data_IF_999350392246
#
_entry.id   IF_999350392246
#
_cell.length_a   1.000
_cell.length_b   1.000
_cell.length_c   1.000
_cell.angle_alpha   90.00
_cell.angle_beta   90.00
_cell.angle_gamma   90.00
#
_symmetry.space_group_name_H-M   'P 1'
#
loop_
_entity.id
_entity.type
_entity.pdbx_description
1 polymer ?
#
# COMPACT_ATOMS: atom_id res chain seq x y z
N UNK A 1 -25.34 23.63 11.28
CA UNK A 1 -23.81 23.05 11.78
C UNK A 1 -22.98 23.89 10.67
N UNK A 2 -21.57 23.96 11.49
CA UNK A 2 -20.15 24.43 9.96
C UNK A 2 -19.94 23.56 9.24
N UNK A 3 -19.84 22.54 9.87
CA UNK A 3 -20.15 21.37 8.34
C UNK A 3 -20.82 21.50 7.47
N UNK A 4 -22.50 21.49 7.63
CA UNK A 4 -23.21 21.93 7.07
C UNK A 4 -23.70 22.99 5.84
N UNK A 5 -23.25 24.15 7.06
CA UNK A 5 -22.88 25.13 5.91
C UNK A 5 -21.71 25.00 4.92
N UNK A 6 -20.57 24.59 5.33
CA UNK A 6 -19.37 24.79 4.52
C UNK A 6 -20.16 23.07 3.30
N UNK A 7 -20.90 22.34 3.57
CA UNK A 7 -21.18 21.56 2.69
C UNK A 7 -21.88 22.27 1.33
N UNK A 8 -22.57 23.06 2.03
CA UNK A 8 -23.66 23.97 1.26
C UNK A 8 -23.01 25.34 0.62
N UNK A 9 -21.68 25.81 0.83
CA UNK A 9 -21.14 26.61 0.62
C UNK A 9 -20.98 27.16 -1.31
N UNK A 10 -20.87 25.85 -1.70
CA UNK A 10 -20.96 26.06 -3.44
C UNK A 10 -21.98 27.05 -3.86
N UNK A 11 -23.30 26.61 -3.45
CA UNK A 11 -24.70 26.72 -3.39
C UNK A 11 -25.08 28.60 -3.30
N UNK A 12 -23.92 29.00 -2.42
CA UNK A 12 -24.01 30.15 -2.15
C UNK A 12 -23.45 31.08 -2.16
N UNK A 13 -22.31 30.71 -3.12
CA UNK A 13 -21.01 31.68 -3.46
C UNK A 13 -20.06 31.99 -2.28
N UNK A 14 -20.46 30.60 -1.34
CA UNK A 14 -19.34 31.37 -0.19
C UNK A 14 -19.75 30.74 0.81
N UNK A 15 -19.08 30.55 2.40
CA UNK A 15 -19.73 29.92 3.47
C UNK A 15 -20.42 31.00 4.40
N UNK A 16 -19.73 32.34 4.13
CA UNK A 16 -20.14 33.90 5.04
C UNK A 16 -21.64 33.57 4.18
N UNK A 17 -21.90 33.56 3.25
CA UNK A 17 -23.16 33.90 2.32
C UNK A 17 -24.63 32.85 2.80
N UNK A 18 -23.36 31.68 3.21
CA UNK A 18 -25.08 30.53 3.68
C UNK A 18 -25.21 30.82 4.60
N UNK A 19 -26.98 30.65 4.94
CA UNK A 19 -27.95 30.89 5.68
C UNK A 19 -27.01 30.16 7.43
N UNK A 20 -27.15 31.30 8.56
CA UNK A 20 -26.73 30.28 10.03
C UNK A 20 -28.23 29.61 10.68
N UNK A 21 -29.63 29.88 10.01
CA UNK A 21 -30.38 29.03 10.88
C UNK A 21 -31.69 28.37 9.38
N UNK A 22 -32.02 27.16 9.50
CA UNK A 22 -32.63 26.57 8.46
C UNK A 22 -34.40 26.10 9.28
N UNK A 23 -35.18 26.02 8.74
CA UNK A 23 -36.38 25.00 9.23
C UNK A 23 -36.23 23.49 9.35
N UNK A 24 -35.70 22.72 10.06
CA UNK A 24 -35.63 20.98 9.64
C UNK A 24 -37.17 20.00 10.57
N UNK A 25 -37.58 19.52 9.68
CA UNK A 25 -38.53 18.14 10.52
C UNK A 25 -37.48 18.00 12.02
N UNK A 26 -38.12 18.03 13.33
CA UNK A 26 -37.86 17.65 14.49
C UNK A 26 -37.86 16.10 14.22
N UNK A 27 -36.84 15.07 15.36
CA UNK A 27 -36.73 13.59 15.14
C UNK A 27 -38.22 13.13 15.66
N UNK A 28 -38.95 13.83 16.25
CA UNK A 28 -40.42 13.02 16.89
C UNK A 28 -41.01 13.45 15.68
N UNK A 29 -40.79 14.36 14.35
CA UNK A 29 -41.92 13.79 13.21
C UNK A 29 -41.24 12.71 12.59
N UNK A 30 -39.75 12.38 12.58
CA UNK A 30 -40.04 11.45 11.55
C UNK A 30 -39.95 10.29 12.41
N UNK A 31 -39.69 10.32 13.72
CA UNK A 31 -40.22 9.05 14.27
C UNK A 31 -41.73 8.62 14.47
N UNK A 32 -42.93 9.70 13.43
CA UNK A 32 -44.14 9.26 13.63
C UNK A 32 -44.48 8.59 12.40
N UNK A 33 -43.24 8.37 11.16
CA UNK A 33 -43.18 7.55 10.41
C UNK A 33 -44.12 6.33 10.18
N UNK A 34 -44.52 5.81 8.91
CA UNK A 34 -44.60 4.04 8.96
C UNK A 34 -43.21 3.52 8.78
N UNK A 35 -42.16 3.95 8.45
CA UNK A 35 -41.02 3.58 8.21
C UNK A 35 -40.22 3.97 8.30
N UNK A 36 -38.68 3.68 8.60
CA UNK A 36 -37.68 4.58 8.48
C UNK A 36 -36.38 3.71 7.83
N UNK A 37 -35.79 4.78 6.99
CA UNK A 37 -34.94 3.94 6.00
C UNK A 37 -33.85 5.47 6.09
N UNK A 38 -32.55 4.67 6.84
CA UNK A 38 -30.99 5.49 7.28
C UNK A 38 -30.45 4.76 5.76
N UNK A 39 -29.80 5.61 4.88
CA UNK A 39 -29.02 5.53 3.83
C UNK A 39 -27.92 6.19 4.14
N UNK A 40 -26.83 5.20 4.10
CA UNK A 40 -24.81 5.82 3.66
C UNK A 40 -24.12 5.52 2.97
N UNK A 41 -23.45 5.94 2.58
CA UNK A 41 -22.46 5.76 1.44
C UNK A 41 -21.02 6.12 1.87
N UNK A 42 -19.97 5.38 1.71
CA UNK A 42 -18.32 5.67 1.51
C UNK A 42 -17.52 5.45 2.91
N UNK A 43 -16.73 5.17 3.02
CA UNK A 43 -15.54 5.26 3.81
C UNK A 43 -15.78 6.09 4.89
N UNK A 44 -15.72 7.32 4.81
CA UNK A 44 -15.95 8.48 5.58
C UNK A 44 -17.32 8.45 6.58
N UNK A 45 -18.21 7.47 6.30
CA UNK A 45 -19.51 7.55 7.02
C UNK A 45 -19.29 5.78 7.84
N UNK A 46 -18.55 5.51 7.96
CA UNK A 46 -17.93 3.90 8.40
C UNK A 46 -18.04 4.09 10.18
N UNK A 47 -17.47 5.02 11.20
CA UNK A 47 -17.45 5.56 12.14
C UNK A 47 -18.77 6.11 12.56
N UNK A 48 -19.65 6.55 12.29
CA UNK A 48 -20.87 7.49 12.38
C UNK A 48 -21.85 6.15 11.99
N UNK A 49 -22.07 5.44 11.03
CA UNK A 49 -22.89 4.54 10.84
C UNK A 49 -22.63 3.49 12.24
N UNK A 50 -21.59 3.06 12.20
CA UNK A 50 -21.27 2.26 13.85
C UNK A 50 -22.15 2.39 15.10
N UNK A 51 -21.84 4.02 15.07
CA UNK A 51 -22.34 4.50 16.15
C UNK A 51 -23.98 4.62 16.09
N UNK A 52 -24.51 5.10 15.09
CA UNK A 52 -25.74 5.11 14.56
C UNK A 52 -26.77 3.66 14.68
N UNK A 53 -25.87 2.51 14.08
CA UNK A 53 -26.68 1.34 14.53
C UNK A 53 -26.29 0.36 15.80
N UNK A 54 -25.59 0.46 16.37
CA UNK A 54 -24.58 -0.40 17.20
C UNK A 54 -24.14 0.29 18.84
N UNK A 55 -24.25 1.71 18.59
CA UNK A 55 -24.36 2.05 19.73
C UNK A 55 -25.11 2.71 20.31
N UNK A 56 -25.19 3.65 21.43
CA UNK A 56 -26.05 3.73 22.48
C UNK A 56 -26.86 4.78 21.74
N UNK A 57 -28.06 4.93 22.22
CA UNK A 57 -29.36 5.74 21.32
C UNK A 57 -29.03 7.03 22.13
N UNK A 58 -28.50 8.01 21.74
CA UNK A 58 -27.92 9.38 22.52
C UNK A 58 -28.83 10.26 21.61
N UNK A 59 -29.35 11.98 21.92
CA UNK A 59 -29.24 13.06 21.74
C UNK A 59 -27.92 13.88 20.92
N UNK A 60 -26.93 13.40 21.48
CA UNK A 60 -25.21 13.43 20.57
C UNK A 60 -25.01 13.09 19.34
N UNK A 61 -25.57 11.94 19.04
CA UNK A 61 -25.84 11.20 17.63
C UNK A 61 -27.34 10.92 17.27
N UNK A 62 -28.10 12.42 17.27
CA UNK A 62 -29.50 12.06 16.99
C UNK A 62 -30.42 11.21 15.81
N UNK A 63 -29.66 10.52 14.82
CA UNK A 63 -30.06 9.11 14.20
C UNK A 63 -29.79 7.77 14.72
N UNK A 64 -29.38 7.90 15.88
CA UNK A 64 -28.86 6.65 17.21
C UNK A 64 -30.19 6.34 17.83
N UNK A 65 -31.20 7.33 17.57
CA UNK A 65 -32.69 7.26 18.58
C UNK A 65 -33.60 6.92 17.88
N UNK A 66 -33.50 6.89 16.41
CA UNK A 66 -33.64 5.81 15.64
C UNK A 66 -34.09 4.56 16.10
N UNK A 67 -33.16 4.00 16.45
CA UNK A 67 -33.08 2.84 17.08
C UNK A 67 -34.12 2.46 17.49
N UNK A 68 -34.52 3.47 18.44
CA UNK A 68 -36.27 2.89 19.21
C UNK A 68 -37.39 3.33 17.87
N UNK A 69 -37.38 2.95 16.87
CA UNK A 69 -38.68 2.80 16.00
C UNK A 69 -38.90 1.60 15.90
N UNK A 70 -39.52 0.74 15.85
CA UNK A 70 -40.53 -0.49 15.01
C UNK A 70 -40.12 -1.12 14.34
N UNK A 71 -40.19 0.14 12.79
CA UNK A 71 -39.96 -0.53 11.58
C UNK A 71 -39.27 0.63 10.72
N UNK A 72 -37.13 -0.14 11.06
CA UNK A 72 -35.93 0.95 11.00
C UNK A 72 -35.22 -0.42 9.77
N UNK A 73 -34.71 0.11 8.97
CA UNK A 73 -33.54 -0.54 8.28
C UNK A 73 -32.79 0.57 7.86
N UNK A 74 -31.62 0.26 7.57
CA UNK A 74 -30.70 0.94 7.38
C UNK A 74 -30.05 -0.05 6.00
N UNK A 75 -29.54 0.51 4.63
CA UNK A 75 -29.23 0.68 3.68
C UNK A 75 -27.69 1.25 3.64
N UNK A 76 -26.79 0.50 3.63
CA UNK A 76 -25.29 1.08 3.41
C UNK A 76 -24.47 0.27 1.91
N UNK A 77 -23.37 0.83 1.86
CA UNK A 77 -22.73 0.04 0.97
C UNK A 77 -21.12 -0.50 1.94
N UNK A 78 -20.97 -1.42 1.23
CA UNK A 78 -19.42 -2.39 1.44
C UNK A 78 -18.92 -1.24 2.88
N UNK A 79 -18.07 -0.01 1.81
CA UNK A 79 -17.21 1.00 2.60
C UNK A 79 -17.86 1.69 3.73
N UNK A 80 -19.05 2.38 3.97
CA UNK A 80 -20.06 2.46 4.70
C UNK A 80 -20.20 1.31 6.21
N UNK A 81 -20.39 0.24 5.86
CA UNK A 81 -20.15 -0.83 6.73
C UNK A 81 -18.96 -1.13 7.24
N UNK A 82 -18.01 -0.78 7.08
CA UNK A 82 -16.64 -1.40 7.36
C UNK A 82 -16.56 -1.48 9.06
N UNK A 83 -16.90 -0.41 9.50
CA UNK A 83 -16.63 -0.70 11.20
C UNK A 83 -17.82 -0.89 11.62
N UNK A 84 -18.82 -2.27 11.27
CA UNK A 84 -20.07 -2.53 12.17
C UNK A 84 -19.35 -3.88 12.58
N UNK A 85 -19.68 -4.43 13.37
CA UNK A 85 -19.28 -5.57 13.86
C UNK A 85 -19.41 -7.14 13.17
N UNK A 86 -20.78 -6.81 12.58
CA UNK A 86 -20.91 -8.08 11.58
C UNK A 86 -19.84 -7.96 10.51
N UNK A 87 -19.09 -6.80 9.82
CA UNK A 87 -17.62 -6.89 9.26
C UNK A 87 -16.57 -7.07 9.74
N UNK A 88 -16.03 -6.60 11.00
CA UNK A 88 -14.41 -6.30 11.82
C UNK A 88 -14.78 -7.92 12.68
N UNK A 89 -15.44 -8.62 13.16
CA UNK A 89 -16.10 -9.81 13.97
C UNK A 89 -17.25 -10.30 13.76
N UNK A 90 -17.73 -10.83 12.44
CA UNK A 90 -18.63 -11.62 12.22
C UNK A 90 -19.42 -12.41 13.07
N UNK A 91 -18.40 -13.18 13.79
CA UNK A 91 -18.83 -14.51 14.97
C UNK A 91 -19.33 -14.05 16.07
N UNK A 92 -19.19 -13.05 16.68
CA UNK A 92 -19.88 -11.96 17.27
C UNK A 92 -21.49 -11.97 17.07
N UNK A 93 -21.95 -11.93 16.17
CA UNK A 93 -22.93 -11.89 15.47
C UNK A 93 -24.20 -12.56 15.14
N UNK A 94 -23.22 -13.86 14.39
CA UNK A 94 -23.59 -14.63 14.46
C UNK A 94 -23.30 -16.14 13.56
N UNK A 95 -23.76 -16.79 13.28
CA UNK A 95 -22.73 -18.52 12.54
C UNK A 95 -21.62 -17.96 11.40
N UNK A 96 -20.64 -18.48 11.37
CA UNK A 96 -19.36 -17.90 10.11
C UNK A 96 -19.12 -18.91 9.42
N UNK A 97 -19.12 -18.94 8.22
CA UNK A 97 -18.35 -19.58 7.72
C UNK A 97 -16.51 -19.56 7.93
N UNK A 98 -15.90 -20.42 8.54
CA UNK A 98 -14.61 -20.42 9.20
C UNK A 98 -13.78 -20.94 7.93
N UNK A 99 -13.46 -20.07 7.24
CA UNK A 99 -12.41 -19.93 6.14
C UNK A 99 -10.81 -19.90 6.59
N UNK A 100 -10.03 -20.32 6.12
CA UNK A 100 -8.18 -19.47 6.70
C UNK A 100 -8.15 -18.05 6.91
N UNK A 101 -8.89 -17.30 6.30
CA UNK A 101 -8.66 -15.73 6.42
C UNK A 101 -9.38 -15.34 7.09
N UNK A 102 -10.80 -16.29 7.84
CA UNK A 102 -11.50 -15.55 8.79
C UNK A 102 -10.69 -16.00 10.09
N UNK A 103 -10.50 -17.47 10.38
CA UNK A 103 -9.80 -18.20 11.10
C UNK A 103 -8.73 -16.90 11.87
N UNK A 104 -7.52 -16.73 11.21
CA UNK A 104 -6.48 -16.10 11.16
C UNK A 104 -7.02 -14.47 11.80
N UNK A 105 -8.22 -13.67 11.36
CA UNK A 105 -8.15 -12.32 11.24
C UNK A 105 -9.14 -12.53 12.92
N UNK A 106 -10.02 -13.79 13.40
CA UNK A 106 -10.44 -14.23 14.43
C UNK A 106 -9.40 -14.51 15.63
N UNK A 107 -8.26 -14.94 15.73
CA UNK A 107 -6.87 -15.21 16.38
C UNK A 107 -6.32 -13.70 16.77
N UNK A 108 -6.19 -13.31 15.26
CA UNK A 108 -5.43 -11.78 16.21
C UNK A 108 -6.45 -10.60 16.32
N UNK A 109 -7.94 -10.74 16.66
CA UNK A 109 -8.33 -9.77 16.83
C UNK A 109 -8.70 -10.83 18.50
N UNK A 110 -8.58 -11.90 18.73
CA UNK A 110 -8.75 -12.41 20.33
C UNK A 110 -7.28 -11.88 21.15
N UNK A 111 -6.37 -12.01 20.38
CA UNK A 111 -5.05 -11.41 20.88
C UNK A 111 -5.03 -9.77 21.17
N UNK A 112 -6.02 -9.09 20.76
CA UNK A 112 -6.36 -7.83 21.10
C UNK A 112 -6.50 -7.59 22.17
N UNK A 113 -8.27 -8.56 22.51
CA UNK A 113 -8.97 -8.82 22.91
C UNK A 113 -8.50 -8.63 24.62
N UNK A 114 -7.70 -9.77 24.65
CA UNK A 114 -7.41 -10.67 26.06
C UNK A 114 -5.72 -10.00 25.83
N UNK A 115 -5.20 -9.21 25.31
CA UNK A 115 -3.66 -8.52 25.47
C UNK A 115 -3.11 -9.97 25.31
N UNK A 116 -3.23 -11.07 24.81
CA UNK A 116 -2.48 -12.18 25.03
C UNK A 116 -1.40 -12.06 23.11
N UNK A 117 0.08 -12.85 23.30
CA UNK A 117 0.94 -13.98 22.31
C UNK A 117 -0.47 -14.75 21.47
N UNK A 118 -0.16 -15.18 20.51
CA UNK A 118 -1.22 -15.74 20.07
C UNK A 118 -0.77 -17.41 20.69
N UNK A 119 0.70 -17.77 20.89
CA UNK A 119 0.64 -18.46 21.35
C UNK A 119 0.58 -18.42 22.71
N UNK A 120 0.11 -17.53 23.17
CA UNK A 120 0.20 -17.84 24.87
C UNK A 120 -1.90 -18.07 24.96
N UNK A 121 -2.34 -17.91 24.14
CA UNK A 121 -4.07 -17.92 24.10
C UNK A 121 -4.17 -19.09 24.21
N UNK A 122 -5.47 -19.56 25.30
CA UNK A 122 -6.15 -20.86 26.02
C UNK A 122 -6.90 -21.23 25.49
N UNK A 123 -7.36 -22.59 25.52
CA UNK A 123 -8.87 -22.85 25.51
C UNK A 123 -10.07 -21.46 26.22
N UNK A 124 -10.12 -21.58 27.55
CA UNK A 124 -10.47 -20.25 27.78
C UNK A 124 -10.63 -19.26 26.93
N UNK A 125 -9.86 -18.61 26.90
CA UNK A 125 -9.81 -17.41 25.91
C UNK A 125 -10.75 -17.15 24.68
N UNK A 126 -10.92 -18.38 24.12
CA UNK A 126 -11.33 -18.66 22.54
C UNK A 126 -13.00 -18.91 23.43
N UNK A 127 -13.60 -19.80 24.51
CA UNK A 127 -14.59 -19.82 24.77
C UNK A 127 -15.08 -19.18 25.65
N UNK A 128 -14.46 -17.85 25.96
CA UNK A 128 -14.99 -16.47 26.64
C UNK A 128 -15.39 -15.42 25.90
N UNK A 129 -14.76 -15.71 24.83
CA UNK A 129 -14.92 -14.30 24.02
C UNK A 129 -15.40 -15.02 22.77
N UNK A 130 -16.79 -16.09 22.64
CA UNK A 130 -17.40 -16.59 21.64
C UNK A 130 -16.59 -17.27 20.45
N UNK A 131 -15.76 -17.81 20.35
CA UNK A 131 -14.75 -18.62 19.36
C UNK A 131 -14.88 -19.97 19.66
N UNK A 132 -15.85 -20.29 20.18
CA UNK A 132 -15.88 -22.07 20.24
C UNK A 132 -15.86 -22.52 19.26
N UNK A 133 -17.32 -22.25 18.09
CA UNK A 133 -17.58 -22.54 17.09
C UNK A 133 -16.39 -22.40 16.08
N UNK A 134 -15.39 -21.65 16.25
CA UNK A 134 -13.96 -21.93 15.51
C UNK A 134 -13.22 -23.07 15.46
N UNK A 135 -13.51 -23.07 17.10
CA UNK A 135 -12.25 -24.54 17.15
C UNK A 135 -13.42 -25.95 16.86
N UNK A 136 -14.66 -25.78 17.02
CA UNK A 136 -15.39 -26.62 16.45
C UNK A 136 -15.39 -26.55 15.10
N UNK A 137 -15.17 -25.80 13.97
CA UNK A 137 -15.35 -26.30 12.42
C UNK A 137 -14.03 -26.54 12.15
N UNK A 138 -12.74 -25.98 12.77
CA UNK A 138 -11.71 -25.96 12.47
C UNK A 138 -11.06 -27.65 12.80
N UNK A 139 -11.94 -28.56 14.15
CA UNK A 139 -11.58 -29.84 14.09
C UNK A 139 -10.33 -29.77 14.63
N UNK A 140 -9.30 -29.00 15.10
CA UNK A 140 -8.34 -29.19 15.70
C UNK A 140 -7.84 -28.77 17.09
N UNK A 141 -7.09 -28.82 17.85
CA UNK A 141 -6.59 -28.15 18.94
C UNK A 141 -6.38 -26.75 19.06
N UNK A 142 -6.96 -26.30 20.67
CA UNK A 142 -6.53 -24.05 20.19
C UNK A 142 -5.09 -24.22 19.76
N UNK A 143 -4.19 -24.72 20.90
CA UNK A 143 -2.87 -24.32 20.65
C UNK A 143 -1.81 -25.00 19.33
N UNK A 144 -2.69 -25.76 18.21
CA UNK A 144 -2.88 -26.06 16.96
C UNK A 144 -3.03 -25.15 16.17
N UNK A 145 -4.31 -24.40 16.82
CA UNK A 145 -4.71 -23.29 15.79
C UNK A 145 -3.69 -21.68 16.04
N UNK A 146 -3.34 -22.26 17.22
CA UNK A 146 -1.90 -20.47 17.57
C UNK A 146 -1.16 -20.93 16.77
N UNK A 147 -0.52 -22.32 16.75
CA UNK A 147 0.62 -22.75 16.32
C UNK A 147 0.38 -21.90 14.85
N UNK A 148 -0.80 -22.99 13.92
CA UNK A 148 -0.94 -22.26 12.65
C UNK A 148 -1.20 -21.19 12.59
N UNK A 149 -1.83 -20.53 12.58
CA UNK A 149 -2.09 -18.83 12.89
C UNK A 149 -0.95 -17.98 13.12
N UNK A 150 0.10 -18.26 13.67
CA UNK A 150 1.43 -18.22 14.13
C UNK A 150 2.23 -17.78 12.58
N UNK A 151 2.56 -19.18 12.33
CA UNK A 151 3.11 -19.25 11.13
C UNK A 151 2.59 -19.02 9.73
N UNK A 152 1.17 -19.00 9.99
CA UNK A 152 1.26 -18.44 8.06
C UNK A 152 1.09 -16.67 8.80
N UNK A 153 0.99 -16.42 9.74
CA UNK A 153 1.54 -14.45 9.91
C UNK A 153 3.27 -14.51 9.68
N UNK A 154 4.03 -15.30 10.01
CA UNK A 154 5.28 -15.26 10.26
C UNK A 154 5.81 -15.60 8.36
N UNK A 155 4.92 -16.21 7.42
CA UNK A 155 4.83 -16.17 6.47
C UNK A 155 4.44 -14.97 5.67
N UNK A 156 3.70 -13.81 6.38
CA UNK A 156 2.97 -12.69 5.57
C UNK A 156 3.54 -11.45 6.30
N UNK A 157 4.81 -12.09 6.57
CA UNK A 157 5.13 -10.45 6.93
C UNK A 157 6.71 -9.98 6.98
N UNK A 158 7.45 -9.20 7.09
CA UNK A 158 8.74 -8.82 6.50
C UNK A 158 9.43 -8.88 7.65
N UNK A 159 9.85 -10.04 7.90
CA UNK A 159 10.79 -10.74 9.02
C UNK A 159 12.23 -11.49 8.70
N UNK A 160 12.92 -12.55 10.19
CA UNK A 160 13.44 -13.25 9.32
C UNK A 160 13.18 -14.26 9.30
N UNK A 161 13.44 -15.05 7.53
CA UNK A 161 12.81 -16.22 7.41
C UNK A 161 12.55 -17.36 8.16
N UNK A 162 11.70 -17.72 8.66
CA UNK A 162 12.19 -18.87 9.73
C UNK A 162 12.41 -18.43 11.49
N UNK A 163 12.79 -17.30 11.61
CA UNK A 163 12.13 -16.27 12.92
C UNK A 163 13.71 -16.07 12.98
N UNK A 164 13.81 -15.18 14.05
CA UNK A 164 15.90 -14.57 14.02
C UNK A 164 16.68 -15.62 14.19
N UNK A 165 17.68 -15.13 13.15
CA UNK A 165 19.13 -16.44 13.28
C UNK A 165 19.85 -16.31 15.02
N UNK A 166 19.99 -17.38 15.13
CA UNK A 166 20.65 -18.32 16.57
C UNK A 166 19.60 -17.40 17.79
N UNK A 167 18.11 -17.73 17.54
CA UNK A 167 17.06 -17.44 18.65
C UNK A 167 17.39 -18.91 18.77
N UNK A 168 17.26 -18.85 20.52
CA UNK A 168 16.40 -20.15 20.66
C UNK A 168 15.16 -20.55 20.46
N UNK A 169 14.85 -21.89 19.83
CA UNK A 169 13.58 -22.77 19.44
C UNK A 169 13.24 -23.91 20.79
N UNK A 170 14.26 -24.06 21.45
CA UNK A 170 14.14 -25.23 22.28
C UNK A 170 12.89 -25.31 22.76
N UNK A 171 12.03 -24.13 22.97
CA UNK A 171 10.90 -24.12 23.38
C UNK A 171 9.78 -23.99 22.47
N UNK A 172 9.62 -24.23 21.56
CA UNK A 172 8.73 -24.17 20.35
C UNK A 172 8.53 -25.37 20.22
N UNK A 173 6.71 -25.82 20.46
CA UNK A 173 6.49 -26.98 20.13
C UNK A 173 6.53 -27.46 18.11
N UNK A 174 6.51 -26.56 17.61
CA UNK A 174 7.29 -26.95 16.00
C UNK A 174 8.06 -25.92 15.77
N UNK A 175 9.38 -26.60 15.12
CA UNK A 175 10.26 -25.68 14.57
C UNK A 175 9.91 -24.81 13.21
N UNK A 176 10.48 -23.56 13.36
CA UNK A 176 10.14 -22.52 12.40
C UNK A 176 10.48 -22.96 10.78
N UNK A 177 9.83 -22.83 9.80
CA UNK A 177 10.45 -23.67 8.71
C UNK A 177 10.45 -22.32 7.88
N UNK A 178 12.18 -21.78 7.41
CA UNK A 178 12.25 -20.84 6.85
C UNK A 178 11.64 -21.01 5.48
N UNK A 179 11.03 -19.10 5.72
CA UNK A 179 10.60 -18.95 4.22
C UNK A 179 10.90 -17.55 3.63
N UNK A 180 11.96 -17.67 2.89
CA UNK A 180 12.60 -16.75 2.60
C UNK A 180 11.21 -16.29 1.31
N UNK A 181 11.34 -14.98 0.85
CA UNK A 181 10.13 -13.97 0.30
C UNK A 181 11.03 -13.51 -1.64
N UNK A 182 10.53 -13.76 -2.44
CA UNK A 182 11.10 -13.05 -3.27
C UNK A 182 10.34 -11.97 -3.35
N UNK A 183 11.18 -10.71 -3.36
CA UNK A 183 10.81 -8.97 -3.34
C UNK A 183 11.18 -8.53 -4.36
N UNK A 184 10.14 -7.74 -4.80
CA UNK A 184 10.40 -6.67 -5.70
C UNK A 184 9.94 -5.45 -5.59
N UNK A 185 10.61 -4.19 -5.63
CA UNK A 185 10.81 -2.99 -4.98
C UNK A 185 10.48 -2.09 -6.53
N UNK A 186 9.35 -1.72 -6.58
CA UNK A 186 8.96 -0.76 -7.68
C UNK A 186 9.64 0.94 -7.57
N UNK A 187 10.43 1.43 -7.85
CA UNK A 187 11.67 2.40 -7.65
C UNK A 187 10.93 3.85 -8.82
N UNK A 188 10.31 4.78 -9.05
CA UNK A 188 9.71 5.30 -9.78
C UNK A 188 11.18 6.43 -10.58
N UNK A 189 12.09 6.52 -9.87
CA UNK A 189 13.00 7.22 -9.92
C UNK A 189 14.57 6.36 -9.36
N UNK A 190 15.70 6.12 -10.41
CA UNK A 190 16.49 5.67 -9.52
C UNK A 190 17.35 5.95 -8.18
N UNK A 191 16.50 6.68 -7.36
CA UNK A 191 17.02 6.40 -5.56
C UNK A 191 15.73 6.80 -4.75
N UNK A 192 14.03 6.67 -5.14
CA UNK A 192 13.06 6.45 -4.41
C UNK A 192 12.67 5.35 -4.00
N UNK A 193 13.25 4.01 -4.14
CA UNK A 193 13.47 2.79 -3.49
C UNK A 193 14.56 3.06 -1.89
N UNK A 194 15.25 3.98 -2.22
CA UNK A 194 16.40 4.41 -0.88
C UNK A 194 15.78 5.45 -0.12
N UNK A 195 14.90 6.36 -0.67
CA UNK A 195 14.12 7.73 0.20
C UNK A 195 13.36 7.38 0.85
N UNK A 196 12.25 6.53 0.17
CA UNK A 196 11.07 6.05 0.38
C UNK A 196 11.36 4.99 1.76
N UNK A 197 11.73 4.01 1.51
CA UNK A 197 11.75 2.49 1.84
C UNK A 197 13.39 2.45 2.77
N UNK A 198 14.57 2.82 2.22
CA UNK A 198 15.56 2.26 2.38
C UNK A 198 15.85 1.28 3.64
N UNK A 199 15.48 1.83 4.83
CA UNK A 199 15.32 1.23 5.76
C UNK A 199 15.05 -0.36 5.83
N UNK A 200 12.92 -0.37 5.01
CA UNK A 200 12.99 -1.81 4.75
C UNK A 200 13.27 -2.30 3.78
N UNK A 201 14.58 -1.78 2.82
CA UNK A 201 15.18 -2.68 1.92
C UNK A 201 16.11 -3.37 2.59
N UNK A 202 16.69 -2.36 3.53
CA UNK A 202 18.14 -2.85 4.09
C UNK A 202 17.61 -4.16 4.70
N UNK A 203 16.64 -4.11 5.46
CA UNK A 203 16.33 -4.95 6.25
C UNK A 203 15.93 -6.41 5.95
N UNK A 204 15.28 -6.58 4.19
CA UNK A 204 14.78 -7.38 3.30
C UNK A 204 15.67 -8.36 3.00
N UNK A 205 16.72 -8.00 2.47
CA UNK A 205 18.60 -8.13 2.72
C UNK A 205 18.83 -8.79 3.20
N UNK A 206 19.19 -8.08 5.05
CA UNK A 206 19.90 -8.56 5.91
C UNK A 206 19.13 -9.95 6.27
N UNK A 207 17.51 -10.06 6.10
CA UNK A 207 17.01 -11.10 6.94
C UNK A 207 16.86 -12.02 5.60
N UNK A 208 17.47 -11.97 4.72
CA UNK A 208 18.38 -13.07 3.84
C UNK A 208 16.51 -13.18 2.78
N UNK A 209 16.11 -12.77 2.32
CA UNK A 209 15.02 -12.29 1.39
C UNK A 209 15.59 -12.51 -0.02
N UNK A 210 15.10 -13.14 -1.05
CA UNK A 210 15.34 -12.53 -2.62
C UNK A 210 15.05 -11.43 -2.72
N UNK A 211 15.76 -9.74 -2.75
CA UNK A 211 15.32 -9.25 -2.77
C UNK A 211 15.54 -8.43 -4.93
N UNK A 212 14.62 -8.11 -5.29
CA UNK A 212 15.09 -6.90 -6.45
C UNK A 212 14.18 -5.80 -6.53
N UNK A 213 14.94 -5.23 -6.88
CA UNK A 213 14.87 -3.52 -7.22
C UNK A 213 14.66 -3.33 -9.01
N UNK A 214 13.10 -2.85 -9.20
CA UNK A 214 13.32 -2.93 -10.48
C UNK A 214 13.03 -0.67 -10.54
N UNK A 215 13.65 -0.09 -11.19
CA UNK A 215 13.74 1.35 -11.65
C UNK A 215 13.08 1.44 -12.96
N UNK A 216 11.72 2.21 -12.79
CA UNK A 216 10.42 2.10 -13.39
C UNK A 216 11.07 3.28 -15.09
N UNK A 217 11.87 4.22 -14.47
CA UNK A 217 12.43 5.57 -15.21
C UNK A 217 13.74 5.52 -15.08
N UNK A 218 14.46 6.24 -16.10
CA UNK A 218 16.18 6.61 -16.18
C UNK A 218 16.15 7.82 -15.28
N UNK A 219 15.32 8.29 -14.68
CA UNK A 219 15.48 9.93 -14.39
C UNK A 219 16.48 10.56 -14.40
N UNK A 220 17.00 10.94 -15.92
CA UNK A 220 17.63 11.35 -16.67
C UNK A 220 16.91 13.58 -16.28
N UNK A 221 16.09 13.37 -16.35
CA UNK A 221 15.71 14.73 -16.41
C UNK A 221 16.69 15.89 -14.70
N UNK A 222 16.43 14.54 -13.85
CA UNK A 222 16.95 15.15 -12.36
C UNK A 222 18.70 15.68 -12.59
N UNK A 223 19.51 15.33 -13.77
CA UNK A 223 21.13 15.50 -13.59
C UNK A 223 21.10 16.64 -14.24
N UNK A 224 21.92 17.70 -13.23
CA UNK A 224 22.24 19.27 -13.87
C UNK A 224 23.74 18.94 -15.43
N UNK A 225 23.89 19.86 -15.86
CA UNK A 225 24.63 19.51 -16.98
C UNK A 225 26.25 19.57 -16.08
N UNK A 226 26.60 20.00 -15.40
CA UNK A 226 27.75 20.26 -14.16
C UNK A 226 27.97 19.17 -13.88
N UNK A 227 26.87 18.49 -13.69
CA UNK A 227 27.48 16.87 -12.95
C UNK A 227 27.94 16.19 -14.10
N UNK A 228 27.46 16.04 -15.02
CA UNK A 228 27.87 15.34 -16.23
C UNK A 228 29.07 15.90 -16.52
N UNK A 229 29.60 17.18 -16.68
CA UNK A 229 31.23 17.34 -16.49
C UNK A 229 32.14 17.12 -15.72
N UNK A 230 31.57 17.34 -14.36
CA UNK A 230 32.47 16.54 -13.22
C UNK A 230 31.98 15.10 -13.26
N UNK A 231 31.83 14.31 -13.86
CA UNK A 231 31.71 12.66 -13.75
C UNK A 231 32.37 12.68 -15.28
N UNK A 232 32.90 13.22 -16.44
CA UNK A 232 33.42 13.24 -17.53
C UNK A 232 35.13 13.52 -17.12
N UNK A 233 35.20 14.70 -16.32
CA UNK A 233 36.37 15.49 -15.85
C UNK A 233 37.37 14.02 -15.09
N UNK A 234 36.65 13.17 -14.19
CA UNK A 234 37.07 11.94 -13.87
C UNK A 234 37.26 11.22 -14.27
N UNK A 235 36.69 10.79 -15.41
CA UNK A 235 36.95 9.86 -16.73
C UNK A 235 38.44 10.07 -17.62
N UNK A 236 38.45 11.38 -17.88
CA UNK A 236 39.28 12.30 -17.96
C UNK A 236 41.03 12.27 -16.97
N UNK A 237 40.69 12.46 -15.66
CA UNK A 237 41.61 12.30 -15.01
C UNK A 237 42.35 11.01 -14.60
N UNK A 238 41.33 10.12 -14.81
CA UNK A 238 41.93 8.43 -14.69
C UNK A 238 42.55 8.01 -16.33
N UNK A 239 42.21 8.57 -16.99
CA UNK A 239 43.15 8.37 -18.69
C UNK A 239 42.29 7.91 -19.24
N UNK A 240 41.02 7.85 -19.17
CA UNK A 240 40.14 6.87 -19.76
C UNK A 240 39.69 7.86 -21.06
N UNK A 241 39.27 6.86 -22.23
CA UNK A 241 38.49 7.42 -23.05
C UNK A 241 37.75 9.04 -23.06
N UNK A 242 38.22 10.06 -23.32
CA UNK A 242 38.13 11.29 -23.34
C UNK A 242 36.91 11.71 -24.25
N UNK A 243 35.60 12.07 -23.69
CA UNK A 243 34.25 12.58 -24.56
C UNK A 243 34.19 14.15 -23.95
N UNK A 244 34.84 14.76 -23.02
CA UNK A 244 34.59 16.26 -22.63
C UNK A 244 33.82 16.97 -23.77
N UNK A 245 34.99 17.39 -24.56
CA UNK A 245 34.88 18.37 -25.32
C UNK A 245 33.48 18.26 -26.43
N UNK A 246 33.53 17.06 -26.52
CA UNK A 246 32.25 16.25 -26.94
C UNK A 246 31.00 16.78 -26.22
N UNK A 247 31.21 16.18 -25.05
CA UNK A 247 29.78 16.50 -24.67
C UNK A 247 29.18 17.61 -24.00
N UNK A 248 30.28 18.88 -23.77
CA UNK A 248 30.32 20.68 -23.75
C UNK A 248 29.94 20.96 -24.68
N UNK A 249 30.34 20.30 -25.99
CA UNK A 249 29.78 21.52 -27.45
C UNK A 249 28.16 20.47 -27.47
N UNK A 250 27.41 19.35 -26.74
CA UNK A 250 26.48 19.21 -27.06
C UNK A 250 25.45 20.67 -25.63
N UNK A 251 26.13 20.53 -24.76
CA UNK A 251 25.43 21.08 -23.80
C UNK A 251 25.39 22.56 -24.01
N UNK A 252 26.35 23.08 -24.74
CA UNK A 252 26.08 24.69 -25.13
C UNK A 252 25.43 24.75 -26.34
N UNK A 253 24.82 23.73 -27.34
CA UNK A 253 24.12 23.77 -28.35
C UNK A 253 22.48 23.75 -27.89
N UNK A 254 22.36 23.43 -26.57
CA UNK A 254 20.93 22.94 -25.80
C UNK A 254 20.36 24.31 -26.31
N UNK A 255 18.88 24.42 -27.01
CA UNK A 255 17.89 25.74 -27.24
C UNK A 255 16.64 25.53 -26.10
N UNK A 256 16.69 26.66 -25.78
CA UNK A 256 15.62 26.91 -24.41
C UNK A 256 14.10 26.29 -25.24
N UNK A 257 13.50 25.14 -24.64
CA UNK A 257 12.22 24.77 -24.91
C UNK A 257 12.01 23.76 -26.35
N UNK A 258 13.11 23.52 -26.19
CA UNK A 258 13.23 22.03 -27.26
C UNK A 258 13.88 20.98 -26.36
N UNK A 259 13.47 19.93 -26.74
CA UNK A 259 14.35 18.46 -26.22
C UNK A 259 15.74 18.57 -26.14
N UNK A 260 16.35 17.79 -25.16
CA UNK A 260 17.85 17.66 -24.79
C UNK A 260 18.38 16.70 -26.10
N UNK A 261 19.63 16.71 -26.26
CA UNK A 261 19.80 15.81 -27.38
C UNK A 261 19.59 14.32 -26.69
N UNK A 262 19.64 13.53 -27.24
CA UNK A 262 19.01 12.18 -26.96
C UNK A 262 20.49 11.39 -25.97
N UNK A 263 21.22 11.50 -26.64
CA UNK A 263 23.07 11.44 -26.82
C UNK A 263 23.52 12.21 -25.07
N UNK A 264 22.73 13.19 -24.61
CA UNK A 264 23.24 13.85 -23.61
C UNK A 264 22.17 13.26 -22.36
N UNK A 265 21.27 12.92 -22.62
CA UNK A 265 20.00 12.35 -22.01
C UNK A 265 20.09 11.04 -21.78
N UNK A 266 21.03 10.29 -22.01
CA UNK A 266 21.12 8.74 -22.02
C UNK A 266 22.69 8.96 -21.23
N UNK A 267 23.64 10.02 -21.34
CA UNK A 267 24.80 9.87 -20.53
C UNK A 267 23.82 10.63 -18.86
N UNK A 268 23.06 11.37 -18.83
CA UNK A 268 22.46 11.50 -17.30
C UNK A 268 21.83 10.49 -16.96
N UNK A 269 20.84 9.64 -17.73
CA UNK A 269 20.31 8.58 -17.75
C UNK A 269 21.72 7.43 -16.94
N UNK A 270 22.75 7.41 -17.49
CA UNK A 270 23.52 6.49 -17.04
C UNK A 270 24.49 7.13 -15.88
N UNK A 271 24.85 8.06 -15.64
CA UNK A 271 24.88 8.41 -13.77
C UNK A 271 23.91 7.77 -12.84
N UNK A 272 22.55 8.27 -13.09
CA UNK A 272 21.82 7.38 -12.39
C UNK A 272 21.31 6.20 -12.04
N UNK A 273 21.66 5.85 -13.21
CA UNK A 273 21.90 4.14 -12.80
C UNK A 273 23.22 3.49 -12.38
N UNK A 274 24.27 4.78 -12.40
CA UNK A 274 25.55 3.95 -11.60
C UNK A 274 25.43 4.63 -10.13
N UNK A 275 24.53 6.11 -9.93
CA UNK A 275 23.95 6.25 -8.25
C UNK A 275 23.21 5.23 -7.78
N UNK A 276 22.33 4.42 -8.48
CA UNK A 276 21.94 3.49 -7.86
C UNK A 276 22.39 2.21 -7.14
N UNK A 277 22.96 1.82 -8.51
CA UNK A 277 23.96 0.61 -8.26
C UNK A 277 24.72 0.60 -7.45
N UNK A 278 25.18 2.17 -6.86
CA UNK A 278 26.12 2.19 -5.83
C UNK A 278 25.38 2.34 -4.58
N UNK A 279 24.19 2.73 -4.55
CA UNK A 279 23.17 1.89 -3.22
C UNK A 279 22.89 0.38 -3.01
N UNK A 280 22.68 -0.02 -4.09
CA UNK A 280 22.31 -1.21 -3.91
C UNK A 280 23.24 -2.15 -3.68
N UNK A 281 24.39 -2.19 -4.28
CA UNK A 281 25.56 -2.55 -3.54
C UNK A 281 25.77 -2.47 -2.44
N UNK A 282 25.65 -1.22 -1.91
CA UNK A 282 25.82 -0.53 -0.07
C UNK A 282 24.98 -1.39 0.83
N UNK A 283 23.56 -1.95 0.09
CA UNK A 283 22.84 -2.84 1.12
C UNK A 283 22.64 -4.25 0.78
N UNK A 284 24.33 -4.66 0.04
CA UNK A 284 24.54 -6.04 -0.33
C UNK A 284 23.47 -6.85 -1.13
N UNK A 285 22.76 -6.04 -2.37
CA UNK A 285 22.73 -6.21 -3.07
C UNK A 285 22.52 -7.21 -4.81
N UNK A 286 22.83 -8.24 -4.78
CA UNK A 286 23.31 -9.11 -5.85
C UNK A 286 22.85 -8.18 -7.15
N UNK A 287 23.65 -7.55 -7.69
CA UNK A 287 23.74 -6.93 -9.40
C UNK A 287 23.21 -7.61 -9.85
N UNK A 288 22.66 -8.92 -10.78
CA UNK A 288 21.43 -9.57 -11.22
C UNK A 288 20.07 -8.85 -10.69
N UNK A 289 19.47 -8.68 -9.72
CA UNK A 289 19.17 -8.43 -9.19
C UNK A 289 18.25 -6.77 -9.37
N UNK A 290 19.12 -6.42 -9.91
CA UNK A 290 18.93 -4.72 -9.97
C UNK A 290 18.50 -4.69 -11.72
N UNK A 291 16.87 -3.97 -11.94
CA UNK A 291 16.24 -3.82 -13.21
C UNK A 291 16.06 -2.24 -13.17
N UNK A 292 16.48 -2.40 -14.81
CA UNK A 292 16.30 -0.68 -15.48
C UNK A 292 15.33 -1.32 -16.73
N UNK A 293 13.76 -0.74 -15.85
CA UNK A 293 12.85 -0.85 -16.93
C UNK A 293 12.63 0.28 -18.16
N UNK A 294 13.34 1.61 -17.94
CA UNK A 294 12.80 2.80 -18.97
C UNK A 294 11.88 2.76 -19.92
N UNK A 295 10.71 2.63 -18.79
CA UNK A 295 9.24 2.82 -19.50
C UNK A 295 9.08 3.36 -20.62
N UNK A 296 8.51 3.93 -21.53
CA UNK A 296 8.22 4.63 -22.31
C UNK A 296 7.53 5.32 -22.80
N UNK A 297 6.16 5.56 -21.71
CA UNK A 297 5.76 6.96 -21.31
C UNK A 297 6.66 7.85 -20.84
N UNK A 298 7.71 8.05 -20.14
CA UNK A 298 9.02 9.04 -19.51
C UNK A 298 10.26 8.69 -20.69
N UNK A 299 10.18 7.84 -20.97
CA UNK A 299 11.54 7.87 -22.03
C UNK A 299 11.24 8.90 -23.45
N UNK A 300 10.66 9.96 -23.84
CA UNK A 300 10.16 10.54 -24.91
C UNK A 300 11.27 11.60 -25.15
N UNK A 301 12.47 11.64 -24.42
CA UNK A 301 13.15 12.63 -24.35
C UNK A 301 12.80 14.15 -24.37
N UNK A 302 11.91 14.22 -24.08
CA UNK A 302 11.46 16.00 -23.62
C UNK A 302 10.58 15.77 -22.10
N UNK A 303 10.38 16.82 -21.68
CA UNK A 303 9.88 16.91 -20.46
C UNK A 303 8.23 16.92 -20.48
N UNK A 304 7.93 16.46 -21.42
CA UNK A 304 5.99 15.68 -21.82
C UNK A 304 6.19 14.60 -21.65
N UNK A 305 5.50 13.88 -20.47
CA UNK A 305 5.57 12.34 -20.67
C UNK A 305 4.63 11.90 -21.73
N UNK A 306 4.71 10.60 -22.21
CA UNK A 306 3.34 9.85 -23.10
C UNK A 306 2.38 9.37 -21.96
N UNK A 307 0.97 9.44 -22.63
CA UNK A 307 -0.08 8.45 -21.62
C UNK A 307 0.87 7.07 -21.12
N UNK A 308 0.32 6.93 -20.14
CA UNK A 308 0.35 5.48 -20.01
C UNK A 308 -0.17 4.36 -21.35
N UNK A 309 0.66 3.34 -21.41
CA UNK A 309 0.23 2.47 -22.63
C UNK A 309 0.29 0.74 -22.29
N UNK A 310 0.28 0.20 -23.01
CA UNK A 310 -0.14 -1.12 -22.73
C UNK A 310 2.03 -1.70 -22.90
N UNK A 311 2.38 -1.12 -23.63
CA UNK A 311 4.06 -1.60 -23.60
C UNK A 311 4.53 -1.15 -22.55
N UNK A 312 4.02 -0.23 -21.67
CA UNK A 312 4.69 0.07 -20.09
C UNK A 312 3.76 -1.41 -19.42
N UNK A 313 3.20 -1.63 -19.21
CA UNK A 313 2.44 -3.02 -18.45
C UNK A 313 2.91 -3.67 -18.79
N UNK A 314 3.38 -4.38 -20.25
CA UNK A 314 3.94 -5.52 -21.10
C UNK A 314 5.24 -6.16 -19.95
N UNK A 315 6.01 -4.33 -19.89
CA UNK A 315 7.56 -4.72 -19.13
C UNK A 315 7.39 -5.08 -18.12
N UNK A 316 6.53 -4.56 -17.43
CA UNK A 316 6.34 -5.02 -16.08
C UNK A 316 5.72 -6.10 -15.97
N UNK A 317 4.86 -6.93 -16.23
CA UNK A 317 4.41 -8.00 -16.53
C UNK A 317 5.39 -9.17 -16.37
N UNK A 318 6.16 -8.96 -17.58
CA UNK A 318 7.36 -9.73 -18.00
C UNK A 318 8.59 -10.00 -17.08
N UNK A 319 8.48 -8.98 -15.99
CA UNK A 319 9.47 -8.93 -14.88
C UNK A 319 8.78 -9.52 -13.90
N UNK A 320 7.89 -9.39 -13.59
CA UNK A 320 6.59 -10.12 -12.44
C UNK A 320 6.41 -11.56 -12.72
N UNK A 321 6.24 -12.21 -13.95
CA UNK A 321 6.55 -13.36 -14.28
C UNK A 321 7.44 -13.82 -14.16
N UNK A 322 8.79 -13.14 -14.46
CA UNK A 322 10.18 -14.29 -14.30
C UNK A 322 10.72 -14.20 -12.72
N UNK A 323 9.76 -13.30 -11.80
CA UNK A 323 10.73 -13.38 -10.46
C UNK A 323 9.42 -14.11 -9.73
N UNK A 324 7.84 -13.82 -10.34
CA UNK A 324 7.08 -14.18 -9.57
C UNK A 324 6.94 -13.78 -7.77
N UNK A 325 7.01 -12.75 -7.70
CA UNK A 325 7.51 -12.49 -6.67
C UNK A 325 5.88 -12.57 -5.01
N UNK A 326 6.59 -13.05 -4.04
CA UNK A 326 5.48 -12.91 -2.80
C UNK A 326 5.37 -11.71 -2.28
N UNK A 327 6.15 -10.44 -2.30
CA UNK A 327 5.70 -9.71 -1.86
C UNK A 327 5.99 -8.32 -3.11
N UNK A 328 5.51 -7.34 -3.62
CA UNK A 328 5.86 -6.12 -4.05
C UNK A 328 5.38 -4.30 -3.49
N UNK A 329 6.14 -3.90 -3.60
CA UNK A 329 6.61 -2.24 -2.97
C UNK A 329 6.48 -1.77 -4.04
N UNK A 330 5.49 -0.85 -4.06
CA UNK A 330 5.86 0.58 -4.85
C UNK A 330 5.58 1.93 -4.36
N UNK A 331 5.95 3.12 -4.97
CA UNK A 331 5.67 4.14 -4.31
C UNK A 331 4.28 4.57 -4.51
N UNK A 332 3.16 5.02 -3.39
CA UNK A 332 2.10 5.23 -3.62
C UNK A 332 1.75 6.99 -3.36
N UNK A 333 2.65 7.79 -3.72
CA UNK A 333 2.43 9.44 -4.16
C UNK A 333 1.46 9.39 -5.07
N UNK A 334 0.64 9.38 -4.97
CA UNK A 334 -0.91 9.88 -5.61
C UNK A 334 -0.95 11.24 -6.12
N UNK A 335 -0.19 12.17 -5.14
CA UNK A 335 0.09 13.63 -5.21
C UNK A 335 0.76 14.10 -5.48
N UNK A 336 2.08 13.29 -6.67
CA UNK A 336 2.70 13.79 -7.18
C UNK A 336 2.66 14.96 -8.16
N UNK A 337 3.30 16.31 -7.61
CA UNK A 337 3.13 17.36 -8.62
C UNK A 337 4.03 17.20 -10.20
N UNK A 338 4.10 16.21 -10.29
CA UNK A 338 5.17 15.45 -12.07
C UNK A 338 4.42 14.39 -12.38
N UNK A 339 3.59 13.62 -11.59
CA UNK A 339 2.66 12.59 -12.19
C UNK A 339 3.90 11.70 -12.59
N UNK A 340 4.65 11.54 -12.39
CA UNK A 340 5.33 10.35 -12.63
C UNK A 340 5.12 9.25 -11.59
N UNK A 341 5.26 8.94 -10.22
CA UNK A 341 5.38 8.13 -9.45
C UNK A 341 3.60 7.93 -9.48
N UNK A 342 2.38 7.96 -10.08
CA UNK A 342 1.45 8.17 -10.01
C UNK A 342 1.56 7.14 -11.48
N UNK A 343 1.68 7.36 -12.23
CA UNK A 343 2.07 6.88 -13.96
C UNK A 343 2.99 5.58 -13.79
N UNK A 344 3.40 5.26 -12.45
CA UNK A 344 4.53 4.02 -12.37
C UNK A 344 3.45 3.57 -11.65
N UNK A 345 2.58 4.04 -10.48
CA UNK A 345 2.04 2.85 -9.61
C UNK A 345 0.90 2.19 -10.72
N UNK A 346 0.31 3.38 -11.85
CA UNK A 346 -0.61 3.05 -12.49
C UNK A 346 -0.29 2.04 -13.42
N UNK A 347 1.29 1.90 -13.63
CA UNK A 347 1.71 0.85 -14.72
C UNK A 347 1.54 -0.48 -13.59
N UNK A 348 2.29 -0.46 -12.54
CA UNK A 348 2.69 -1.87 -11.41
C UNK A 348 0.95 -2.55 -11.40
N UNK A 349 -0.42 -1.46 -11.07
CA UNK A 349 -1.39 -1.93 -10.87
C UNK A 349 -2.12 -2.65 -12.05
N UNK A 350 -1.57 -1.98 -13.88
CA UNK A 350 -2.24 -2.68 -14.54
C UNK A 350 -1.48 -4.15 -14.77
N UNK A 351 -0.34 -3.70 -14.08
CA UNK A 351 0.41 -5.25 -14.41
C UNK A 351 0.22 -6.55 -14.07
N UNK A 352 -0.24 -6.15 -12.51
CA UNK A 352 -1.08 -6.81 -11.13
C UNK A 352 -2.16 -7.47 -11.75
N UNK A 353 -3.07 -6.88 -12.41
CA UNK A 353 -4.15 -7.03 -12.73
C UNK A 353 -4.37 -8.01 -14.17
N UNK A 354 -2.67 -8.00 -14.69
CA UNK A 354 -3.16 -9.08 -15.74
C UNK A 354 -2.22 -10.49 -14.84
N UNK A 355 -1.86 -10.28 -14.06
CA UNK A 355 -1.10 -11.60 -13.64
C UNK A 355 -1.86 -12.35 -12.44
N UNK A 356 -2.59 -11.51 -11.57
CA UNK A 356 -3.63 -11.97 -10.71
C UNK A 356 -5.10 -12.77 -11.60
N UNK A 357 -5.07 -12.81 -12.97
CA UNK A 357 -6.27 -13.18 -13.66
C UNK A 357 -5.94 -14.77 -13.69
N UNK A 358 -4.82 -14.62 -13.29
CA UNK A 358 -4.28 -16.46 -13.31
C UNK A 358 -4.13 -16.67 -12.17
N UNK A 359 -4.65 -16.57 -11.12
CA UNK A 359 -4.54 -16.96 -9.57
C UNK A 359 -5.59 -17.35 -9.04
#
# INVERSE_FOLDING_TARGET
>A
TYQSRKAQAGLFFGIENTPKMAITMGLNTVMNAKKIVIMAWGEDRAEIVRKVVEGDATPLIPASMLQNHPNIEAVVDDPAADCLTAKKAPWLVGPCNWTPRLVRKAVVWLCGVVKKPILKLTYKDYIENSLGALLDAVGISYDAVNIKVFNDLQHTITGWPGGKPNADDSTRPVPSTPFPKRVVIFSPHPDDDVISMGGTFIRLVDHGHDVHVAYETSGDFAVNDDVVLQQLDTVRELGFADRFDEVKRLIAGKVKGQPEPRELLDIKAAIRRAEAKAADRSFGLDPSHVHFLNLPFYETGGLKKAPLSQRDIDIIVKLLREIEPDQIYAAGDLADPHGTHRTCMEAVLGALEVCLLYT
#
